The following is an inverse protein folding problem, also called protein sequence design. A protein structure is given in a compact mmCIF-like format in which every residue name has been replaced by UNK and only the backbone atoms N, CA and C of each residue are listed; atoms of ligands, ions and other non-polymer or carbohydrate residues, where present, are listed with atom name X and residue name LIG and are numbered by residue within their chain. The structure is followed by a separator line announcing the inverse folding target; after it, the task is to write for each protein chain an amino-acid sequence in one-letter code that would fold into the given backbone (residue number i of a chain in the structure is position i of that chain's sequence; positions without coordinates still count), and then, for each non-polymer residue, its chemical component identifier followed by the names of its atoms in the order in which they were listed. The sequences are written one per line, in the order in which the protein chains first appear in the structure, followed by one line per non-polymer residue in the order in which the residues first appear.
data_IF_498672013603
#
_entry.id   IF_498672013603
#
_cell.length_a   1.000
_cell.length_b   1.000
_cell.length_c   1.000
_cell.angle_alpha   90.00
_cell.angle_beta   90.00
_cell.angle_gamma   90.00
#
_symmetry.space_group_name_H-M   'P 1'
#
loop_
_entity.id
_entity.type
_entity.pdbx_description
1 polymer ?
#
# COMPACT_ATOMS: atom_id res chain seq x y z
N UNK A 1 3.64 -7.96 16.78
CA UNK A 1 3.35 -7.24 15.77
C UNK A 1 4.37 -7.43 14.35
N UNK A 2 4.09 -8.30 13.51
CA UNK A 2 5.65 -8.05 11.90
C UNK A 2 4.99 -6.76 11.81
N UNK A 3 5.78 -5.51 11.48
CA UNK A 3 6.22 -5.14 10.31
C UNK A 3 6.09 -5.05 9.42
N UNK A 4 4.84 -5.08 8.31
CA UNK A 4 4.68 -5.75 6.90
C UNK A 4 5.57 -4.44 6.15
N UNK A 5 6.56 -4.19 5.31
CA UNK A 5 6.84 -2.89 4.70
C UNK A 5 6.45 -2.58 3.44
N UNK A 6 5.41 -2.00 3.24
CA UNK A 6 4.97 -1.56 1.23
C UNK A 6 5.89 -0.94 0.97
N UNK A 7 6.22 -1.80 -0.62
CA UNK A 7 7.13 -1.33 -1.44
C UNK A 7 6.19 -0.48 -2.57
N UNK A 8 6.31 1.34 -2.84
CA UNK A 8 5.60 1.85 -3.46
C UNK A 8 6.89 2.15 -4.91
N UNK A 9 6.22 1.89 -6.07
CA UNK A 9 7.12 2.42 -7.52
C UNK A 9 6.01 3.14 -8.00
N UNK A 10 7.27 4.21 -8.47
CA UNK A 10 6.57 5.43 -9.20
C UNK A 10 6.98 5.04 -10.64
N UNK A 11 6.88 5.95 -11.62
CA UNK A 11 8.03 6.57 -12.77
C UNK A 11 8.46 8.10 -12.17
N UNK A 12 9.90 7.89 -12.74
CA UNK A 12 10.80 9.30 -12.31
C UNK A 12 10.56 10.02 -13.81
N UNK A 13 11.13 10.98 -13.96
CA UNK A 13 10.99 11.94 -14.85
C UNK A 13 12.25 11.68 -15.67
N UNK A 14 12.89 10.77 -15.50
CA UNK A 14 13.88 10.13 -16.51
C UNK A 14 13.39 8.54 -16.63
N UNK A 15 11.94 8.13 -16.54
CA UNK A 15 10.89 7.03 -17.05
C UNK A 15 11.82 6.02 -16.32
N UNK A 16 12.53 5.85 -15.52
CA UNK A 16 13.04 4.95 -14.80
C UNK A 16 12.26 4.81 -13.49
N UNK A 17 11.71 3.54 -12.79
CA UNK A 17 11.22 3.25 -11.78
C UNK A 17 11.76 3.83 -10.44
N UNK A 18 11.42 4.12 -9.40
CA UNK A 18 11.59 4.97 -8.41
C UNK A 18 10.73 4.02 -7.45
N UNK A 19 11.44 3.62 -6.88
CA UNK A 19 11.03 2.64 -5.33
C UNK A 19 11.36 3.26 -4.07
N UNK A 20 10.47 3.63 -3.22
CA UNK A 20 9.80 3.98 -1.88
C UNK A 20 9.20 3.11 -1.10
N UNK A 21 9.90 2.74 0.57
CA UNK A 21 9.40 1.81 1.54
C UNK A 21 7.83 2.93 2.09
N UNK A 22 7.28 2.36 2.40
CA UNK A 22 5.93 2.85 3.20
C UNK A 22 6.06 1.63 4.01
N UNK A 23 5.85 2.56 5.56
CA UNK A 23 5.30 1.86 6.83
C UNK A 23 3.83 1.49 6.74
N UNK A 24 3.27 0.06 7.38
CA UNK A 24 2.13 0.01 7.01
C UNK A 24 1.05 0.79 7.87
N UNK A 25 1.75 1.90 8.35
CA UNK A 25 0.82 2.40 9.53
C UNK A 25 0.55 4.12 8.23
N UNK A 26 1.16 3.68 7.52
CA UNK A 26 1.17 5.17 6.54
C UNK A 26 0.29 4.36 5.46
N UNK A 27 -0.62 3.49 5.37
CA UNK A 27 -1.49 3.25 4.20
C UNK A 27 -2.95 2.83 4.99
N UNK A 28 -4.15 3.14 4.66
CA UNK A 28 -5.57 2.89 4.81
C UNK A 28 -6.22 2.22 3.73
N UNK A 29 -6.16 1.12 4.05
CA UNK A 29 -7.37 0.34 2.91
C UNK A 29 -8.86 0.80 3.09
N UNK A 30 -9.59 1.49 2.44
CA UNK A 30 -11.20 1.73 2.31
C UNK A 30 -11.66 0.37 2.23
N UNK A 31 -13.23 0.68 2.48
CA UNK A 31 -13.80 -0.59 2.88
C UNK A 31 -14.58 -0.64 1.08
N UNK A 32 -14.36 0.43 0.00
CA UNK A 32 -14.28 0.64 -1.19
C UNK A 32 -13.30 0.14 -2.14
N UNK A 33 -12.44 -0.74 -1.76
CA UNK A 33 -11.21 -1.16 -2.50
C UNK A 33 -9.84 -0.32 -3.14
N UNK A 34 -10.56 1.30 -2.84
CA UNK A 34 -9.47 2.12 -2.53
C UNK A 34 -8.18 2.47 -1.23
N UNK A 35 -7.25 2.48 -1.81
CA UNK A 35 -6.20 2.72 -0.49
C UNK A 35 -5.52 4.33 -0.84
N UNK A 36 -5.82 4.77 0.75
CA UNK A 36 -5.39 5.54 0.82
C UNK A 36 -4.12 6.18 1.60
N UNK A 37 -3.50 6.59 1.39
CA UNK A 37 -2.21 6.79 2.06
C UNK A 37 -1.23 8.41 1.82
N UNK A 38 -0.53 8.71 3.00
CA UNK A 38 0.09 10.07 3.44
C UNK A 38 1.69 9.82 2.92
N UNK A 39 2.53 10.67 1.90
CA UNK A 39 3.74 11.31 2.16
C UNK A 39 4.08 12.37 2.17
N UNK A 40 5.21 12.87 2.79
CA UNK A 40 5.71 14.24 2.75
C UNK A 40 5.40 14.99 0.85
N UNK A 41 4.84 15.95 0.72
CA UNK A 41 4.61 16.27 -0.32
C UNK A 41 5.57 16.64 -0.84
N UNK A 42 6.69 17.08 -0.36
CA UNK A 42 7.96 17.83 -1.40
C UNK A 42 9.02 16.01 -1.93
N UNK A 43 8.47 15.10 -1.50
CA UNK A 43 9.30 13.91 -1.98
C UNK A 43 9.25 13.92 -3.54
N UNK A 44 9.87 12.81 -3.89
CA UNK A 44 10.25 12.40 -5.29
C UNK A 44 8.98 12.05 -5.68
N UNK A 45 8.44 10.89 -4.72
CA UNK A 45 7.28 9.95 -4.82
C UNK A 45 5.99 10.73 -5.03
N UNK A 46 5.75 11.79 -4.05
CA UNK A 46 4.78 12.88 -4.37
C UNK A 46 4.65 13.31 -5.26
N UNK A 47 6.07 14.19 -6.64
CA UNK A 47 6.17 14.90 -7.25
C UNK A 47 5.36 13.81 -8.58
N UNK A 48 5.89 12.33 -8.44
CA UNK A 48 5.90 11.66 -9.58
C UNK A 48 4.49 11.19 -9.38
N UNK A 49 3.50 10.94 -8.17
CA UNK A 49 2.48 10.79 -8.30
C UNK A 49 1.16 11.75 -8.69
N UNK A 50 1.45 13.27 -8.93
CA UNK A 50 0.87 14.13 -8.83
C UNK A 50 0.98 14.59 -10.83
N UNK A 51 2.52 14.03 -11.05
CA UNK A 51 2.52 13.90 -12.77
C UNK A 51 2.15 13.10 -13.45
N UNK A 52 2.22 11.98 -12.80
CA UNK A 52 1.67 10.69 -13.60
C UNK A 52 0.50 10.13 -12.98
N UNK A 53 0.55 10.33 -11.71
CA UNK A 53 -0.32 8.98 -11.00
C UNK A 53 -0.41 7.63 -11.07
N UNK A 54 0.84 6.87 -11.54
CA UNK A 54 0.58 5.60 -11.73
C UNK A 54 1.52 5.05 -10.83
N UNK A 55 1.35 3.72 -9.71
CA UNK A 55 2.36 3.53 -9.30
C UNK A 55 1.89 1.86 -9.24
N UNK A 56 3.10 1.36 -8.74
CA UNK A 56 2.92 -0.15 -8.03
C UNK A 56 3.13 -0.27 -7.05
N UNK A 57 2.60 -0.77 -6.19
CA UNK A 57 2.27 -1.45 -5.05
C UNK A 57 3.35 -3.00 -4.76
N UNK A 58 3.84 -3.75 -4.29
CA UNK A 58 4.35 -4.75 -4.03
C UNK A 58 4.20 -4.68 -2.64
N UNK A 59 3.61 -6.05 -1.86
CA UNK A 59 3.50 -6.30 -0.41
C UNK A 59 3.24 -7.76 -0.62
N UNK A 60 3.55 -8.50 0.37
CA UNK A 60 3.43 -9.72 0.57
C UNK A 60 2.39 -10.26 1.32
N UNK A 61 1.49 -11.38 1.04
CA UNK A 61 0.63 -12.28 1.73
C UNK A 61 0.27 -13.10 1.87
N UNK A 62 0.25 -14.20 2.55
CA UNK A 62 0.45 -15.06 2.89
C UNK A 62 1.06 -15.85 2.54
N UNK A 63 2.47 -16.02 2.57
CA UNK A 63 3.75 -16.24 1.98
C UNK A 63 3.95 -16.28 0.71
N UNK A 64 2.67 -15.65 -0.19
CA UNK A 64 3.52 -15.39 -1.67
C UNK A 64 3.83 -13.42 -1.61
N UNK A 65 3.51 -13.04 -3.09
CA UNK A 65 4.23 -11.58 -3.21
C UNK A 65 2.88 -11.24 -4.33
N UNK A 66 2.48 -9.88 -3.62
CA UNK A 66 1.40 -9.69 -4.78
C UNK A 66 1.65 -8.27 -5.23
N UNK A 67 1.66 -8.10 -6.65
CA UNK A 67 1.83 -6.81 -7.31
C UNK A 67 0.61 -6.13 -7.87
N UNK A 68 0.30 -4.99 -7.38
CA UNK A 68 -0.63 -3.98 -7.56
C UNK A 68 -0.76 -3.03 -8.57
N UNK A 69 -0.47 -2.53 -9.67
CA UNK A 69 -1.19 -1.50 -10.35
C UNK A 69 -2.19 -0.94 -10.34
N UNK A 70 -1.88 1.20 -10.08
CA UNK A 70 -2.64 1.46 -9.37
C UNK A 70 -2.84 2.58 -10.30
N UNK A 71 -3.80 3.66 -9.82
CA UNK A 71 -3.69 5.16 -10.30
C UNK A 71 -3.95 6.25 -8.95
N UNK A 72 -3.15 6.92 -8.75
CA UNK A 72 -3.60 8.18 -7.57
C UNK A 72 -3.81 9.07 -7.94
N UNK A 73 -4.08 9.63 -7.22
CA UNK A 73 -5.44 10.91 -6.87
C UNK A 73 -4.88 11.90 -6.16
N UNK A 74 -4.29 13.06 -5.80
CA UNK A 74 -4.45 13.67 -4.60
C UNK A 74 -5.43 13.80 -3.92
N UNK A 75 -6.03 13.47 -2.71
CA UNK A 75 -7.21 14.03 -2.52
C UNK A 75 -7.43 14.96 -0.96
N UNK A 76 -6.22 15.70 -0.65
CA UNK A 76 -5.70 15.93 0.63
C UNK A 76 -4.89 16.78 0.74
N UNK A 77 -4.71 17.10 1.99
CA UNK A 77 -2.88 17.78 2.54
C UNK A 77 -3.31 17.73 3.83
N UNK A 78 -2.10 17.49 5.02
CA UNK A 78 -2.00 17.70 6.08
C UNK A 78 -2.66 18.90 6.98
N UNK A 79 -1.86 18.92 8.00
CA UNK A 79 -1.69 20.76 8.60
C UNK A 79 -0.32 21.23 8.24
N UNK A 80 -0.17 22.88 8.44
CA UNK A 80 1.16 22.99 8.86
C UNK A 80 1.81 22.57 9.73
N UNK A 81 1.57 21.67 10.47
CA UNK A 81 2.89 21.53 11.53
C UNK A 81 3.48 20.27 10.89
N UNK A 82 2.37 19.24 10.86
CA UNK A 82 2.44 18.04 9.55
C UNK A 82 2.15 18.01 8.37
N UNK A 83 2.90 18.84 7.37
CA UNK A 83 2.59 18.66 6.16
C UNK A 83 2.74 17.31 5.49
N UNK A 84 1.47 16.79 5.60
CA UNK A 84 1.40 15.38 4.40
C UNK A 84 0.63 15.85 3.41
N UNK A 85 1.17 15.17 2.11
CA UNK A 85 0.07 14.34 1.17
C UNK A 85 -0.58 13.65 0.76
N UNK A 86 -2.20 14.13 1.07
CA UNK A 86 -2.92 12.34 0.93
C UNK A 86 -3.48 12.11 -0.52
N UNK A 87 -3.16 10.64 -0.97
CA UNK A 87 -3.31 10.12 -2.05
C UNK A 87 -4.39 8.72 -1.86
N UNK A 88 -5.28 8.88 -2.99
CA UNK A 88 -6.51 8.04 -2.67
C UNK A 88 -5.90 7.24 -4.58
N UNK A 89 -5.63 6.14 -3.74
CA UNK A 89 -5.29 5.11 -5.02
C UNK A 89 -6.59 4.21 -5.29
N UNK A 90 -6.52 3.78 -6.73
CA UNK A 90 -7.60 2.84 -7.21
C UNK A 90 -6.76 1.50 -7.93
N UNK A 91 -7.46 0.44 -7.81
CA UNK A 91 -6.15 -1.03 -8.18
C UNK A 91 -7.13 -1.26 -10.20
N UNK A 92 -5.94 -0.08 -10.93
CA UNK A 92 -6.23 -1.09 -11.97
C UNK A 92 -5.63 -2.59 -12.19
N UNK A 93 -4.71 -2.92 -12.18
CA UNK A 93 -4.36 -4.57 -12.64
C UNK A 93 -3.89 -4.84 -10.83
N UNK A 94 -3.71 -6.31 -10.90
CA UNK A 94 -3.15 -7.21 -9.65
C UNK A 94 -2.68 -8.63 -10.38
N UNK A 95 -1.53 -8.52 -9.68
CA UNK A 95 -0.46 -10.37 -10.34
C UNK A 95 -0.37 -10.08 -8.72
N UNK A 96 -0.37 -11.76 -8.49
CA UNK A 96 -0.16 -12.58 -7.35
C UNK A 96 0.47 -13.70 -7.37
N UNK A 97 1.37 -13.79 -7.13
CA UNK A 97 2.54 -14.91 -7.00
C UNK A 97 2.41 -15.87 -5.63
N UNK A 98 1.45 -16.72 -6.01
CA UNK A 98 1.34 -17.32 -4.66
C UNK A 98 2.87 -18.90 -5.06
N UNK A 99 3.80 -18.51 -3.87
CA UNK A 99 5.22 -19.47 -4.06
C UNK A 99 4.62 -20.96 -3.53
N UNK A 100 4.45 -21.88 -4.25
CA UNK A 100 3.79 -23.17 -3.63
C UNK A 100 5.24 -23.21 -2.93
N UNK A 101 5.46 -23.07 -1.84
CA UNK A 101 6.28 -23.81 -0.40
C UNK A 101 5.60 -24.99 0.13
N UNK A 102 5.73 -25.69 -0.69
CA UNK A 102 4.43 -26.79 -0.03
C UNK A 102 6.06 -27.88 0.12
N UNK A 103 6.42 -28.09 1.26
CA UNK A 103 7.01 -29.21 1.79
C UNK A 103 6.18 -30.18 0.94
N UNK A 104 7.05 -31.41 -0.06
CA UNK A 104 6.41 -32.20 -0.59
C UNK A 104 6.28 -33.15 0.38
N UNK A 105 4.36 -33.38 0.33
CA UNK A 105 3.70 -34.27 0.48
C UNK A 105 2.30 -34.71 -0.69
N UNK A 106 2.44 -35.34 -1.04
CA UNK A 106 0.88 -35.74 -2.08
C UNK A 106 0.30 -35.53 -1.89
N UNK A 107 -0.44 -34.41 -2.19
CA UNK A 107 -1.70 -34.94 -3.14
C UNK A 107 -2.57 -33.82 -2.63
N UNK A 108 -3.09 -32.54 -3.58
CA UNK A 108 -4.01 -31.32 -3.24
C UNK A 108 -4.19 -30.43 -3.83
N UNK A 109 -5.13 -30.24 -4.71
CA UNK A 109 -5.27 -28.99 -6.19
C UNK A 109 -5.27 -27.79 -5.73
N UNK A 110 -4.42 -27.00 -6.37
CA UNK A 110 -4.09 -25.44 -6.14
C UNK A 110 -5.48 -24.57 -6.15
N UNK A 111 -5.44 -23.93 -5.14
CA UNK A 111 -7.00 -22.70 -5.59
C UNK A 111 -6.05 -21.46 -6.23
N UNK A 112 -6.86 -20.82 -7.44
CA UNK A 112 -7.08 -19.89 -7.91
C UNK A 112 -6.64 -18.75 -6.99
N UNK A 113 -6.15 -17.92 -6.80
CA UNK A 113 -6.09 -16.53 -6.01
C UNK A 113 -7.07 -15.70 -7.12
N UNK A 114 -7.85 -15.26 -6.61
CA UNK A 114 -9.11 -14.23 -7.56
C UNK A 114 -8.63 -12.64 -7.01
N UNK A 115 -8.99 -12.00 -7.80
CA UNK A 115 -8.37 -10.50 -7.81
C UNK A 115 -9.49 -9.90 -6.79
N UNK A 116 -10.66 -10.46 -5.93
CA UNK A 116 -11.61 -10.30 -4.96
C UNK A 116 -10.44 -10.33 -3.83
N UNK A 117 -10.12 -11.80 -3.49
CA UNK A 117 -9.50 -12.22 -2.50
C UNK A 117 -7.71 -11.62 -2.32
N UNK A 118 -7.39 -11.25 -3.20
CA UNK A 118 -6.35 -10.07 -2.50
C UNK A 118 -6.83 -8.43 -2.35
N UNK A 119 -7.88 -8.06 -2.88
CA UNK A 119 -7.92 -7.24 -1.92
C UNK A 119 -8.82 -6.99 -0.69
N UNK A 120 -9.61 -7.99 -0.61
CA UNK A 120 -10.20 -8.65 0.91
C UNK A 120 -9.09 -8.26 1.55
N UNK A 121 -7.79 -9.82 1.12
CA UNK A 121 -6.67 -9.74 2.00
C UNK A 121 -5.73 -8.59 2.70
N UNK A 122 -5.48 -7.65 1.67
CA UNK A 122 -4.64 -6.56 1.47
C UNK A 122 -5.58 -5.65 2.87
N UNK A 123 -6.99 -5.65 2.50
CA UNK A 123 -7.98 -5.00 3.26
C UNK A 123 -7.99 -5.05 4.43
N UNK A 124 -8.24 -6.68 5.23
CA UNK A 124 -8.29 -7.47 6.69
C UNK A 124 -6.76 -6.88 6.90
N UNK A 125 -5.59 -7.03 6.17
CA UNK A 125 -4.51 -7.15 6.90
C UNK A 125 -3.92 -5.69 7.55
N UNK A 126 -4.08 -4.65 6.20
CA UNK A 126 -4.00 -3.21 6.51
C UNK A 126 -4.46 -2.67 7.98
N UNK A 127 -5.78 -2.90 7.60
CA UNK A 127 -6.83 -2.78 8.99
C UNK A 127 -6.24 -3.14 10.29
N UNK A 128 -5.94 -5.04 10.71
CA UNK A 128 -5.40 -4.91 11.56
C UNK A 128 -3.88 -4.53 12.40
N UNK A 129 -3.47 -3.70 11.27
CA UNK A 129 -1.69 -3.16 11.46
C UNK A 129 -2.12 -1.61 11.74
N UNK A 130 -3.22 -1.15 11.40
CA UNK A 130 -3.44 0.41 11.79
C UNK A 130 -4.05 1.02 12.72
N UNK A 131 -4.10 0.11 14.22
CA UNK A 131 -4.01 0.90 15.35
C UNK A 131 -2.79 1.28 16.01
N UNK A 132 -2.31 2.66 15.61
CA UNK A 132 -1.64 3.76 16.05
C UNK A 132 -2.70 4.34 17.17
N UNK A 133 -2.27 4.35 18.80
CA UNK A 133 -3.34 5.55 19.14
C UNK A 133 -3.18 6.82 19.48
N UNK A 134 -4.00 7.60 18.58
CA UNK A 134 -4.08 9.09 18.73
C UNK A 134 -4.06 9.15 20.34
N UNK A 135 -2.93 9.72 20.71
CA UNK A 135 -2.75 10.47 22.12
C UNK A 135 -3.63 11.29 21.99
N UNK A 136 -4.65 11.78 23.14
CA UNK A 136 -5.37 13.06 23.40
C UNK A 136 -4.50 13.71 24.14
N UNK A 137 -4.66 15.08 23.74
CA UNK A 137 -3.48 16.13 24.30
C UNK A 137 -3.09 15.89 25.60
N UNK A 138 -1.90 15.95 26.13
CA UNK A 138 -1.47 16.60 27.72
C UNK A 138 -1.73 17.89 27.70
N UNK A 139 -2.73 18.25 28.80
CA UNK A 139 -2.37 19.60 28.71
C UNK A 139 -1.26 20.56 29.30
N UNK A 140 -0.54 21.81 29.00
CA UNK A 140 0.10 22.90 29.69
C UNK A 140 -0.83 22.87 30.83
N UNK A 141 0.16 22.49 32.47
CA UNK A 141 0.75 23.27 33.05
C UNK A 141 1.25 22.30 34.08
#
# INVERSE_FOLDING_TARGET
MRTQALRLSTVGIEVWPQATLLSAGAALALSSGHIRFAIFPNSGTAANLVRDGRLTLSLSLDGGMCELGMRARRCGQGTEEVPLAFFEVEVERSVCMSHPMRTLRAGSALPSISRHRCLTAGKDRLQHSGRLPIRPGGELK
#
